data_IF_046120967792
#
_entry.id   IF_046120967792
#
_cell.length_a   1.000
_cell.length_b   1.000
_cell.length_c   1.000
_cell.angle_alpha   90.00
_cell.angle_beta   90.00
_cell.angle_gamma   90.00
#
_symmetry.space_group_name_H-M   'P 1'
#
loop_
_entity.id
_entity.type
_entity.pdbx_description
1 polymer ?
#
# COMPACT_ATOMS: atom_id res chain seq x y z
N UNK A 1 -76.92 31.69 2.76
CA UNK A 1 -76.72 30.64 1.93
C UNK A 1 -77.76 30.17 1.24
N UNK A 2 -77.20 30.38 -0.79
CA UNK A 2 -78.30 30.02 -1.32
C UNK A 2 -78.72 28.47 -1.13
N UNK A 3 -79.65 27.99 -1.41
CA UNK A 3 -80.51 26.76 -1.99
C UNK A 3 -79.74 25.85 -3.24
N UNK A 4 -79.10 26.86 -3.97
CA UNK A 4 -78.30 26.15 -5.31
C UNK A 4 -76.61 25.51 -4.77
N UNK A 5 -76.35 26.29 -4.07
CA UNK A 5 -75.60 25.91 -3.09
C UNK A 5 -75.31 23.92 -2.24
N UNK A 6 -76.66 23.81 -1.70
CA UNK A 6 -76.78 22.44 -1.40
C UNK A 6 -77.16 21.39 -2.59
N UNK A 7 -77.98 21.98 -3.51
CA UNK A 7 -78.01 21.02 -4.41
C UNK A 7 -76.71 20.61 -5.43
N UNK A 8 -75.43 21.42 -5.56
CA UNK A 8 -74.43 21.13 -5.80
C UNK A 8 -73.44 20.04 -4.78
N UNK A 9 -73.64 20.29 -3.87
CA UNK A 9 -73.76 19.54 -2.71
C UNK A 9 -73.58 18.05 -2.35
N UNK A 10 -74.58 17.83 -3.12
CA UNK A 10 -75.58 16.45 -3.05
C UNK A 10 -76.00 15.49 -4.53
N UNK A 11 -75.41 16.24 -5.38
CA UNK A 11 -75.20 15.44 -6.40
C UNK A 11 -74.62 14.37 -6.13
N UNK A 12 -75.50 13.02 -6.77
CA UNK A 12 -74.44 11.18 -6.66
C UNK A 12 -73.53 11.66 -7.38
N UNK A 13 -73.53 11.97 -8.80
CA UNK A 13 -72.14 12.36 -9.52
C UNK A 13 -70.86 12.30 -9.29
N UNK A 14 -71.45 13.83 -8.44
CA UNK A 14 -70.24 15.08 -8.04
C UNK A 14 -69.44 13.87 -7.07
N UNK A 15 -70.41 13.70 -5.93
CA UNK A 15 -69.67 12.69 -4.71
C UNK A 15 -68.82 11.60 -5.38
N UNK A 16 -69.88 10.61 -6.61
CA UNK A 16 -68.73 9.61 -7.36
C UNK A 16 -67.58 10.07 -7.76
N UNK A 17 -67.70 10.91 -8.68
CA UNK A 17 -66.14 11.29 -9.00
C UNK A 17 -65.23 11.79 -8.32
N UNK A 18 -65.68 12.74 -6.85
CA UNK A 18 -64.79 12.91 -5.64
C UNK A 18 -64.33 11.86 -5.46
N UNK A 19 -64.91 11.06 -5.08
CA UNK A 19 -64.71 9.81 -4.37
C UNK A 19 -63.65 8.72 -5.20
N UNK A 20 -63.65 8.91 -6.74
CA UNK A 20 -62.63 8.15 -7.73
C UNK A 20 -61.37 9.03 -7.63
N UNK A 21 -61.53 10.45 -7.69
CA UNK A 21 -60.18 11.56 -7.28
C UNK A 21 -59.90 11.10 -6.37
N UNK A 22 -60.54 10.61 -4.94
CA UNK A 22 -59.47 10.78 -3.66
C UNK A 22 -58.88 9.11 -3.93
N UNK A 23 -59.50 8.19 -4.17
CA UNK A 23 -58.99 6.98 -4.36
C UNK A 23 -58.11 6.85 -5.12
N UNK A 24 -58.10 7.53 -6.32
CA UNK A 24 -56.50 7.97 -7.24
C UNK A 24 -55.53 8.70 -6.82
N UNK A 25 -55.75 9.87 -5.96
CA UNK A 25 -54.84 10.20 -5.04
C UNK A 25 -54.05 9.32 -4.21
N UNK A 26 -54.91 8.75 -3.58
CA UNK A 26 -53.98 7.18 -2.34
C UNK A 26 -53.28 6.53 -3.45
N UNK A 27 -53.85 5.89 -4.18
CA UNK A 27 -53.26 5.04 -4.81
C UNK A 27 -51.54 5.67 -5.57
N UNK A 28 -51.90 6.72 -5.67
CA UNK A 28 -50.71 7.52 -6.13
C UNK A 28 -49.45 8.05 -5.04
N UNK A 29 -50.02 8.13 -4.18
CA UNK A 29 -49.37 8.26 -2.92
C UNK A 29 -48.79 6.81 -2.38
N UNK A 30 -49.72 6.23 -2.65
CA UNK A 30 -49.20 4.62 -1.85
C UNK A 30 -47.90 4.20 -3.24
N UNK A 31 -48.35 4.50 -4.32
CA UNK A 31 -46.88 4.14 -4.94
C UNK A 31 -46.15 4.92 -5.12
N UNK A 32 -46.09 5.83 -4.76
CA UNK A 32 -44.69 6.85 -4.42
C UNK A 32 -44.11 6.33 -2.97
N UNK A 33 -44.98 5.91 -2.23
CA UNK A 33 -44.33 5.70 -0.74
C UNK A 33 -43.37 4.18 -0.90
N UNK A 34 -44.10 3.26 -1.79
CA UNK A 34 -43.83 2.09 -2.68
C UNK A 34 -42.15 2.34 -3.09
N UNK A 35 -42.44 3.06 -4.07
CA UNK A 35 -41.25 3.11 -4.71
C UNK A 35 -40.07 4.20 -3.97
N UNK A 36 -40.49 5.13 -2.77
CA UNK A 36 -39.31 5.56 -1.80
C UNK A 36 -38.63 4.70 -1.16
N UNK A 37 -39.55 3.51 -0.82
CA UNK A 37 -39.20 2.33 0.00
C UNK A 37 -38.09 2.01 -0.36
N UNK A 38 -38.22 1.08 -1.83
CA UNK A 38 -37.39 0.17 -2.22
C UNK A 38 -36.27 1.13 -2.65
N UNK A 39 -36.35 2.53 -2.90
CA UNK A 39 -34.82 3.16 -2.78
C UNK A 39 -34.30 3.20 -2.33
N UNK A 40 -34.37 3.28 -0.69
CA UNK A 40 -34.24 3.19 0.59
C UNK A 40 -33.55 2.03 1.01
N UNK A 41 -34.31 0.84 0.55
CA UNK A 41 -34.21 -0.74 0.69
C UNK A 41 -32.64 -0.65 -0.33
N UNK A 42 -33.15 -0.58 -1.43
CA UNK A 42 -31.99 -0.19 -2.52
C UNK A 42 -30.37 0.31 -2.37
N UNK A 43 -30.72 1.59 -1.76
CA UNK A 43 -29.74 2.21 -1.10
C UNK A 43 -28.57 1.74 0.40
N UNK A 44 -29.40 1.19 1.41
CA UNK A 44 -28.78 0.40 2.46
C UNK A 44 -28.38 -0.96 1.98
N UNK A 45 -29.29 -1.85 0.66
CA UNK A 45 -28.34 -2.84 0.68
C UNK A 45 -27.10 -2.26 -0.34
N UNK A 46 -27.29 -1.39 -0.94
CA UNK A 46 -25.27 -1.12 -1.90
C UNK A 46 -24.20 -0.39 -0.50
N UNK A 47 -24.91 0.57 0.62
CA UNK A 47 -24.21 0.45 1.59
C UNK A 47 -23.81 -0.53 2.05
N UNK A 48 -24.43 -1.60 2.66
CA UNK A 48 -23.83 -3.25 3.01
C UNK A 48 -23.00 -3.53 2.10
N UNK A 49 -23.28 -3.66 1.08
CA UNK A 49 -22.31 -4.10 0.18
C UNK A 49 -20.98 -3.42 0.00
N UNK A 50 -20.86 -1.95 0.04
CA UNK A 50 -19.71 -1.40 0.13
C UNK A 50 -19.05 -2.06 1.07
N UNK A 51 -19.71 -1.55 2.62
CA UNK A 51 -18.67 -2.37 3.74
C UNK A 51 -18.14 -3.27 3.66
N UNK A 52 -19.12 -4.31 3.21
CA UNK A 52 -18.21 -5.66 3.42
C UNK A 52 -18.77 -6.71 2.47
N UNK A 53 -18.41 -6.11 1.51
CA UNK A 53 -17.66 -6.98 0.20
C UNK A 53 -16.68 -6.00 -0.61
N UNK A 54 -16.40 -4.94 -0.35
CA UNK A 54 -15.16 -3.92 -1.03
C UNK A 54 -14.07 -4.20 -0.23
N UNK A 55 -13.68 -4.05 0.90
CA UNK A 55 -12.48 -4.52 1.59
C UNK A 55 -11.73 -5.53 1.46
N UNK A 56 -13.15 -6.66 1.59
CA UNK A 56 -11.70 -8.01 0.74
C UNK A 56 -11.90 -8.09 -0.08
N UNK A 57 -11.94 -7.57 -1.06
CA UNK A 57 -11.67 -7.48 -2.86
C UNK A 57 -10.50 -6.24 -2.81
N UNK A 58 -10.28 -5.61 -2.15
CA UNK A 58 -9.38 -4.65 -1.84
C UNK A 58 -7.89 -5.32 -1.52
N UNK A 59 -8.11 -6.15 -0.49
CA UNK A 59 -7.04 -6.87 0.04
C UNK A 59 -6.49 -7.77 -0.71
N UNK A 60 -7.14 -8.94 -1.99
CA UNK A 60 -7.43 -9.67 -2.48
C UNK A 60 -6.66 -9.27 -3.53
N UNK A 61 -6.72 -7.85 -4.27
CA UNK A 61 -6.07 -7.22 -5.40
C UNK A 61 -5.03 -6.74 -4.27
N UNK A 62 -4.87 -5.89 -3.14
CA UNK A 62 -3.46 -6.12 -2.57
C UNK A 62 -2.19 -6.75 -2.61
N UNK A 63 -3.01 -7.87 -2.08
CA UNK A 63 -2.08 -9.25 -2.03
C UNK A 63 -1.85 -10.07 -3.66
N UNK A 64 -2.31 -9.54 -4.67
CA UNK A 64 -1.76 -9.79 -5.71
C UNK A 64 -0.68 -8.64 -6.19
N UNK A 65 -0.90 -7.51 -5.93
CA UNK A 65 -0.19 -6.62 -5.85
C UNK A 65 0.95 -6.43 -5.30
N UNK A 66 1.35 -7.27 -3.50
CA UNK A 66 2.58 -7.31 -3.26
C UNK A 66 2.64 -8.36 -2.80
N UNK A 67 3.37 -9.33 -3.82
CA UNK A 67 3.27 -10.93 -3.34
C UNK A 67 4.64 -11.20 -2.67
N UNK A 68 4.04 -12.20 -1.85
CA UNK A 68 5.49 -12.98 -1.05
C UNK A 68 6.88 -13.39 -1.88
N UNK A 69 6.84 -13.09 -3.37
CA UNK A 69 7.84 -14.14 -3.96
C UNK A 69 9.12 -14.47 -2.87
N UNK A 70 9.73 -15.64 -3.41
CA UNK A 70 11.36 -15.78 -2.57
C UNK A 70 10.72 -15.72 -1.30
N UNK A 71 9.24 -16.54 -0.97
CA UNK A 71 9.48 -16.73 0.90
C UNK A 71 10.81 -17.32 1.52
N UNK A 72 10.78 -18.34 1.26
CA UNK A 72 11.55 -19.09 1.77
C UNK A 72 13.07 -18.71 2.24
N UNK A 73 13.39 -18.04 0.86
CA UNK A 73 15.16 -17.21 0.99
C UNK A 73 14.83 -15.50 1.57
N UNK A 74 13.76 -15.13 1.22
CA UNK A 74 13.63 -14.01 2.49
C UNK A 74 13.63 -14.00 3.67
N UNK A 75 12.84 -15.22 4.20
CA UNK A 75 12.78 -15.56 5.63
C UNK A 75 14.04 -16.17 6.19
N UNK A 76 15.03 -17.44 5.73
CA UNK A 76 15.81 -17.24 5.66
C UNK A 76 16.93 -16.37 5.95
N UNK A 77 16.93 -15.36 5.19
CA UNK A 77 18.01 -14.43 5.03
C UNK A 77 17.73 -12.91 6.08
N UNK A 78 16.25 -12.80 6.36
CA UNK A 78 15.40 -12.08 6.72
C UNK A 78 16.28 -12.48 8.60
N UNK A 79 15.94 -13.69 8.87
CA UNK A 79 16.40 -14.29 10.04
C UNK A 79 17.88 -14.27 10.91
N UNK A 80 18.44 -14.88 9.09
CA UNK A 80 19.85 -14.56 9.69
C UNK A 80 20.34 -13.25 9.93
N UNK A 81 20.17 -12.39 9.17
CA UNK A 81 20.34 -10.68 9.70
C UNK A 81 19.36 -9.67 10.35
N UNK A 82 19.02 -10.34 11.27
CA UNK A 82 17.55 -9.86 11.77
C UNK A 82 16.70 -9.01 11.76
N UNK A 83 16.55 -9.24 10.49
CA UNK A 83 15.60 -7.93 9.98
C UNK A 83 13.97 -8.46 9.74
N UNK A 84 13.01 -7.23 9.67
CA UNK A 84 11.38 -7.57 9.72
C UNK A 84 11.12 -8.24 7.95
N UNK A 85 11.01 -9.54 7.51
CA UNK A 85 10.85 -10.02 6.58
C UNK A 85 9.96 -9.34 5.54
N UNK A 86 8.92 -8.43 6.01
CA UNK A 86 8.21 -7.44 5.43
C UNK A 86 9.02 -6.16 4.88
N UNK A 87 9.75 -5.89 5.63
CA UNK A 87 10.80 -4.79 4.86
C UNK A 87 12.00 -5.56 4.20
N UNK A 88 12.10 -6.43 3.94
CA UNK A 88 12.89 -7.11 3.16
C UNK A 88 12.33 -7.44 1.67
N UNK A 89 11.23 -7.65 2.02
CA UNK A 89 9.83 -7.58 1.05
C UNK A 89 9.91 -5.81 0.08
N UNK A 90 9.44 -4.92 0.52
CA UNK A 90 9.28 -3.30 0.52
C UNK A 90 10.71 -3.18 -0.23
N UNK A 91 11.84 -4.23 0.09
CA UNK A 91 13.53 -3.10 -1.16
C UNK A 91 13.01 -4.05 -2.24
N UNK A 92 12.67 -5.42 -2.00
CA UNK A 92 12.57 -6.57 -3.76
C UNK A 92 11.93 -5.49 -4.29
N UNK A 93 10.69 -5.55 -3.77
CA UNK A 93 9.68 -4.89 -4.60
C UNK A 93 9.59 -3.50 -5.27
N UNK A 94 10.64 -2.41 -4.39
CA UNK A 94 11.08 -1.25 -5.04
C UNK A 94 12.06 -1.18 -5.64
N UNK A 95 13.12 -2.01 -5.55
CA UNK A 95 14.39 -2.12 -6.38
C UNK A 95 14.10 -3.08 -7.85
N UNK A 96 13.34 -3.81 -7.64
CA UNK A 96 13.15 -4.87 -8.86
C UNK A 96 12.37 -4.60 -9.43
N UNK A 97 11.10 -5.02 -8.51
CA UNK A 97 9.47 -5.64 -9.16
C UNK A 97 9.42 -7.01 -8.75
N UNK A 98 10.42 -7.63 -7.91
CA UNK A 98 10.68 -9.33 -7.86
C UNK A 98 11.49 -9.67 -9.12
N UNK A 99 11.96 -8.93 -10.01
CA UNK A 99 12.73 -9.53 -11.34
C UNK A 99 14.25 -9.60 -10.97
N UNK A 100 14.73 -11.06 -10.72
CA UNK A 100 16.09 -11.42 -10.80
C UNK A 100 17.30 -11.01 -11.70
N UNK A 101 16.50 -10.94 -12.69
CA UNK A 101 17.71 -10.24 -13.87
C UNK A 101 17.78 -9.17 -14.16
N UNK A 102 16.93 -7.82 -12.99
CA UNK A 102 17.10 -6.75 -13.11
C UNK A 102 18.13 -5.88 -13.11
N UNK A 103 18.59 -4.95 -14.08
CA UNK A 103 19.90 -4.25 -14.26
C UNK A 103 19.41 -3.13 -15.07
N UNK A 104 19.67 -1.50 -13.54
CA UNK A 104 19.90 -0.58 -13.76
C UNK A 104 20.57 -0.05 -14.73
N UNK A 105 20.40 1.34 -15.07
CA UNK A 105 21.57 2.16 -15.98
C UNK A 105 22.64 2.54 -15.33
N UNK A 106 22.84 2.11 -13.87
CA UNK A 106 24.28 2.69 -13.04
C UNK A 106 24.61 1.10 -13.30
N UNK A 107 24.56 -0.21 -13.27
CA UNK A 107 24.33 -1.21 -13.70
C UNK A 107 24.80 -2.29 -12.06
N UNK A 108 23.78 -1.36 -11.02
CA UNK A 108 22.86 -2.39 -10.15
C UNK A 108 21.89 -3.86 -10.65
N UNK A 109 22.62 -5.06 -10.24
CA UNK A 109 22.14 -5.88 -10.25
C UNK A 109 21.14 -6.70 -8.97
N UNK A 110 20.22 -7.41 -10.15
CA UNK A 110 19.13 -8.51 -8.74
C UNK A 110 18.17 -7.94 -8.48
N UNK A 111 17.25 -9.02 -7.30
CA UNK A 111 16.50 -8.42 -6.73
C UNK A 111 16.48 -7.62 -5.73
N UNK A 112 17.76 -6.66 -5.52
CA UNK A 112 17.69 -6.16 -4.66
C UNK A 112 18.97 -4.48 -5.18
N UNK A 113 19.13 -4.82 -6.24
CA UNK A 113 19.94 -4.12 -7.18
C UNK A 113 21.26 -3.43 -6.13
N UNK A 114 22.03 -4.56 -6.16
CA UNK A 114 23.77 -3.72 -5.78
C UNK A 114 24.40 -3.59 -6.80
N UNK A 115 25.16 -2.62 -6.75
CA UNK A 115 26.08 -2.24 -7.14
C UNK A 115 27.10 -3.03 -7.00
N UNK A 116 28.40 -2.98 -8.18
CA UNK A 116 29.74 -4.15 -7.92
C UNK A 116 30.38 -3.93 -7.08
N UNK A 117 30.71 -2.66 -6.53
CA UNK A 117 31.29 -1.64 -5.56
C UNK A 117 30.98 -2.50 -3.94
N UNK A 118 29.49 -1.78 -3.87
CA UNK A 118 28.76 -2.99 -2.79
C UNK A 118 29.20 -4.29 -2.73
N UNK A 119 28.83 -4.76 -4.01
CA UNK A 119 29.15 -6.30 -4.23
C UNK A 119 30.32 -6.87 -3.27
N UNK A 120 31.06 -6.21 -3.92
CA UNK A 120 32.66 -6.38 -3.91
C UNK A 120 33.10 -6.25 -1.86
N UNK A 121 32.64 -5.19 -1.83
CA UNK A 121 33.06 -4.80 -0.41
C UNK A 121 32.26 -5.72 0.47
N UNK A 122 30.80 -6.31 0.19
CA UNK A 122 30.17 -7.38 1.34
C UNK A 122 30.77 -8.46 1.13
N UNK A 123 31.20 -8.73 -0.05
CA UNK A 123 32.05 -10.48 -0.70
C UNK A 123 32.96 -10.61 0.44
N UNK A 124 33.83 -9.33 0.41
CA UNK A 124 35.25 -9.62 1.21
C UNK A 124 34.56 -9.46 2.72
N UNK A 125 33.24 -9.35 3.48
CA UNK A 125 32.81 -9.60 4.70
C UNK A 125 32.22 -10.74 5.50
N UNK A 126 31.48 -11.74 4.21
CA UNK A 126 30.51 -12.47 4.44
C UNK A 126 31.01 -13.67 3.45
N UNK A 127 31.46 -13.80 2.21
CA UNK A 127 32.28 -15.01 1.50
C UNK A 127 33.22 -14.74 1.17
N UNK A 128 34.11 -14.37 1.93
CA UNK A 128 35.61 -14.44 1.22
C UNK A 128 36.54 -15.23 0.58
N UNK A 129 36.00 -16.37 1.15
CA UNK A 129 35.99 -17.63 0.16
C UNK A 129 35.10 -18.53 -0.80
N UNK A 130 34.31 -17.72 -0.98
CA UNK A 130 33.16 -18.11 -1.56
C UNK A 130 33.69 -17.65 -3.13
N UNK A 131 33.75 -18.30 -4.38
CA UNK A 131 34.09 -17.97 -5.84
C UNK A 131 32.65 -17.29 -6.46
N UNK A 132 32.04 -16.50 -5.36
CA UNK A 132 31.08 -15.44 -6.49
C UNK A 132 31.52 -14.53 -7.04
N UNK A 133 31.15 -14.13 -7.81
CA UNK A 133 30.99 -12.96 -8.86
C UNK A 133 29.84 -12.34 -8.97
N UNK A 134 30.33 -10.59 -9.47
CA UNK A 134 29.18 -10.03 -9.69
C UNK A 134 27.76 -10.23 -10.36
N UNK A 135 28.25 -11.26 -11.47
CA UNK A 135 26.98 -11.97 -12.17
C UNK A 135 26.24 -12.95 -11.33
N UNK A 136 27.04 -13.56 -9.97
CA UNK A 136 25.59 -13.99 -8.90
C UNK A 136 24.85 -13.53 -8.48
N UNK A 137 24.76 -11.69 -8.29
CA UNK A 137 23.57 -11.54 -7.91
C UNK A 137 22.37 -11.35 -8.71
N UNK A 138 22.26 -12.21 -9.63
CA UNK A 138 20.92 -12.88 -10.46
C UNK A 138 20.63 -13.82 -10.33
N UNK A 139 21.18 -14.39 -9.17
CA UNK A 139 20.63 -15.82 -8.75
C UNK A 139 20.03 -15.46 -6.90
N UNK A 140 18.65 -15.50 -6.93
CA UNK A 140 18.04 -14.98 -5.54
C UNK A 140 18.48 -15.10 -4.65
N UNK A 141 18.91 -16.91 -4.45
CA UNK A 141 19.89 -16.46 -3.02
C UNK A 141 20.99 -15.33 -2.68
N UNK A 142 21.62 -15.57 -3.74
CA UNK A 142 22.93 -14.58 -3.78
C UNK A 142 22.43 -13.33 -3.17
N UNK A 143 21.34 -12.58 -4.02
CA UNK A 143 21.08 -11.50 -3.88
C UNK A 143 20.50 -11.42 -2.60
N UNK A 144 19.16 -11.80 -2.62
CA UNK A 144 18.51 -11.66 -1.23
C UNK A 144 19.77 -11.75 0.65
N UNK A 145 20.94 -12.92 0.36
CA UNK A 145 21.81 -13.08 1.43
C UNK A 145 22.58 -11.77 1.10
N UNK A 146 22.90 -11.25 0.40
CA UNK A 146 24.08 -9.63 -0.06
C UNK A 146 23.24 -8.52 0.29
N UNK A 147 22.20 -8.91 -0.47
CA UNK A 147 21.59 -6.90 -0.40
C UNK A 147 20.40 -7.23 1.68
N UNK A 148 20.16 -8.26 2.34
CA UNK A 148 19.58 -8.76 3.36
C UNK A 148 21.31 -8.08 4.45
N UNK A 149 21.98 -8.69 3.99
CA UNK A 149 23.63 -8.29 5.22
C UNK A 149 23.72 -6.83 4.86
N UNK A 150 23.45 -6.35 3.86
CA UNK A 150 24.08 -4.75 3.51
C UNK A 150 22.85 -3.82 3.98
N UNK A 151 21.91 -4.14 4.02
CA UNK A 151 20.36 -3.45 4.77
C UNK A 151 20.42 -3.98 6.30
N UNK A 152 20.78 -4.85 7.09
CA UNK A 152 21.45 -5.10 8.40
C UNK A 152 22.35 -4.34 8.79
N UNK A 153 23.66 -3.92 7.97
CA UNK A 153 24.30 -2.53 8.39
C UNK A 153 23.79 -1.58 7.88
N UNK A 154 22.73 -1.09 7.71
CA UNK A 154 22.15 0.30 6.97
C UNK A 154 21.52 0.56 8.42
N UNK A 155 20.17 -0.66 9.20
CA UNK A 155 19.24 -0.66 9.84
C UNK A 155 20.68 -0.44 11.41
N UNK A 156 21.52 -1.68 11.66
CA UNK A 156 22.28 -1.10 13.14
C UNK A 156 23.09 0.17 12.95
N UNK A 157 23.40 0.95 11.96
CA UNK A 157 24.42 2.05 11.83
C UNK A 157 22.86 3.52 12.17
N UNK A 158 22.28 2.72 11.60
CA UNK A 158 21.03 4.05 12.26
C UNK A 158 20.05 4.17 13.05
N UNK A 159 19.90 3.16 13.93
CA UNK A 159 19.46 2.69 14.97
C UNK A 159 18.23 2.08 14.76
N UNK A 160 17.66 1.43 13.99
CA UNK A 160 16.29 1.22 13.69
C UNK A 160 15.89 1.90 12.88
N UNK A 161 15.91 3.42 12.58
CA UNK A 161 15.32 3.96 11.76
C UNK A 161 15.46 3.69 10.24
N UNK A 162 14.03 2.81 9.56
CA UNK A 162 13.76 2.45 8.11
C UNK A 162 14.29 3.80 7.45
N UNK A 163 14.03 4.82 7.78
CA UNK A 163 14.02 5.82 6.36
C UNK A 163 15.39 6.33 6.60
N UNK A 164 15.93 6.68 7.31
CA UNK A 164 17.40 6.87 7.46
C UNK A 164 18.22 5.58 6.85
N UNK A 165 17.75 4.13 7.49
CA UNK A 165 18.56 3.61 6.62
C UNK A 165 18.13 3.32 5.05
N UNK A 166 16.97 3.26 4.66
CA UNK A 166 16.56 3.34 2.96
C UNK A 166 17.43 4.51 2.57
N UNK A 167 17.61 5.48 2.84
CA UNK A 167 18.33 6.56 2.16
C UNK A 167 19.84 6.16 2.44
N UNK A 168 20.41 4.98 2.82
CA UNK A 168 21.65 4.76 3.32
C UNK A 168 22.29 3.95 2.00
N UNK A 169 20.71 3.13 2.30
CA UNK A 169 20.80 1.91 1.04
C UNK A 169 20.88 2.17 -0.52
N UNK A 170 20.26 3.54 -0.71
CA UNK A 170 20.23 4.09 -1.72
C UNK A 170 21.49 4.60 -2.44
N UNK A 171 21.71 5.55 -1.25
CA UNK A 171 22.92 7.08 -1.80
C UNK A 171 24.35 6.77 -1.06
N UNK A 172 24.30 5.87 -0.15
CA UNK A 172 25.77 5.65 0.55
C UNK A 172 25.50 6.23 2.10
N UNK A 173 26.15 5.30 2.93
CA UNK A 173 26.99 5.71 3.88
C UNK A 173 27.22 7.01 4.03
N UNK A 174 28.55 7.42 3.12
CA UNK A 174 29.06 8.72 3.51
C UNK A 174 28.10 10.12 3.15
N UNK A 175 27.23 10.25 2.18
CA UNK A 175 25.93 10.84 2.06
C UNK A 175 25.15 11.03 3.14
N UNK A 176 24.58 10.16 3.72
CA UNK A 176 23.58 9.97 4.84
C UNK A 176 24.38 10.48 5.64
N UNK A 177 25.26 10.30 6.59
CA UNK A 177 26.23 10.53 7.56
C UNK A 177 26.46 12.50 7.94
N UNK A 178 26.82 12.51 6.24
CA UNK A 178 27.36 14.17 5.87
C UNK A 178 25.74 14.44 5.94
N UNK A 179 25.01 14.35 6.02
CA UNK A 179 23.11 15.19 6.26
C UNK A 179 22.76 15.15 7.78
N UNK A 180 23.55 13.74 8.10
CA UNK A 180 22.72 13.88 9.79
C UNK A 180 23.85 14.88 10.54
N UNK A 181 24.78 15.81 10.53
CA UNK A 181 25.97 16.61 10.80
C UNK A 181 25.19 17.96 10.13
N UNK A 182 24.00 18.16 9.18
CA UNK A 182 22.91 19.21 9.03
C UNK A 182 22.17 19.18 9.81
N UNK A 183 21.62 20.73 10.48
CA UNK A 183 20.44 20.90 11.72
C UNK A 183 19.42 20.95 10.94
N UNK A 184 19.41 21.36 9.26
CA UNK A 184 18.29 21.52 8.34
C UNK A 184 17.96 19.85 8.31
N UNK A 185 18.68 18.93 8.40
CA UNK A 185 18.16 17.74 7.67
C UNK A 185 17.70 16.35 9.02
N UNK A 186 18.57 17.13 9.99
CA UNK A 186 18.85 15.81 11.85
C UNK A 186 18.79 17.20 12.48
N UNK A 187 17.55 16.87 13.58
CA UNK A 187 17.85 17.19 15.08
C UNK A 187 18.99 16.56 16.03
N UNK A 188 18.67 15.55 15.66
CA UNK A 188 19.63 14.78 16.71
C UNK A 188 20.93 13.92 16.52
N UNK A 189 21.01 14.60 14.92
CA UNK A 189 22.53 13.89 14.86
C UNK A 189 22.42 12.33 14.35
N UNK A 190 21.08 11.65 14.43
CA UNK A 190 21.16 10.21 14.55
C UNK A 190 19.55 9.62 13.40
N UNK A 191 18.85 10.48 12.82
CA UNK A 191 18.12 10.38 12.08
C UNK A 191 17.36 11.44 10.89
N UNK A 192 17.31 11.25 9.75
CA UNK A 192 16.85 12.42 8.72
C UNK A 192 15.45 12.14 8.97
N UNK A 193 15.34 13.63 9.14
CA UNK A 193 13.82 14.45 9.11
C UNK A 193 13.84 15.06 7.63
N UNK A 194 14.89 15.89 6.96
CA UNK A 194 14.41 16.20 5.52
C UNK A 194 15.57 15.52 4.59
N UNK A 195 14.94 15.35 3.72
CA UNK A 195 15.79 14.36 2.42
C UNK A 195 16.03 15.44 1.38
N UNK A 196 17.32 15.96 1.00
CA UNK A 196 17.33 17.34 0.30
C UNK A 196 17.37 16.91 -1.10
N UNK A 197 17.48 15.40 -1.77
CA UNK A 197 17.74 15.26 -3.08
C UNK A 197 16.55 14.13 -3.06
N UNK A 198 15.35 15.06 -4.56
CA UNK A 198 14.17 14.65 -4.95
C UNK A 198 14.71 13.18 -4.99
N UNK A 199 15.40 12.60 -5.75
CA UNK A 199 15.92 10.54 -6.26
C UNK A 199 15.64 10.10 -4.58
N UNK A 200 16.38 10.37 -3.23
CA UNK A 200 16.66 9.71 -2.04
C UNK A 200 14.48 9.95 -1.18
N UNK A 201 14.45 11.07 -1.44
CA UNK A 201 13.26 11.66 -1.05
C UNK A 201 11.85 10.54 -1.27
N UNK A 202 11.50 10.33 -2.72
CA UNK A 202 11.33 9.46 -3.64
C UNK A 202 11.39 7.91 -2.77
N UNK A 203 12.74 7.79 -3.08
CA UNK A 203 13.37 6.78 -2.81
C UNK A 203 12.26 6.08 -1.56
N UNK A 204 12.55 6.81 -0.67
CA UNK A 204 12.67 6.69 1.07
C UNK A 204 11.24 6.60 1.24
N UNK A 205 10.41 7.62 0.52
CA UNK A 205 8.84 7.22 0.22
C UNK A 205 8.25 6.00 -0.72
N UNK A 206 9.07 5.41 -1.14
CA UNK A 206 8.48 4.15 -1.51
C UNK A 206 8.80 3.02 -0.83
N UNK A 207 9.66 2.90 -0.04
CA UNK A 207 10.61 1.94 0.46
C UNK A 207 9.20 2.04 1.21
N UNK A 208 8.86 3.43 2.55
CA UNK A 208 8.08 3.46 4.00
C UNK A 208 6.20 2.83 2.99
N UNK A 209 6.33 3.01 2.43
CA UNK A 209 4.74 3.08 1.54
C UNK A 209 4.54 1.80 1.11
N UNK A 210 5.80 1.10 0.93
CA UNK A 210 5.76 -0.27 0.31
C UNK A 210 5.54 -1.45 1.58
N UNK A 211 6.43 -0.66 2.46
CA UNK A 211 6.52 -1.38 3.81
C UNK A 211 5.48 -1.45 4.56
N UNK A 212 4.98 -0.25 4.85
CA UNK A 212 3.60 -0.78 5.58
C UNK A 212 2.22 -1.08 5.01
N UNK A 213 2.18 -1.20 3.55
CA UNK A 213 1.46 -1.91 3.31
C UNK A 213 1.68 -3.40 3.32
N UNK A 214 3.01 -4.26 3.21
CA UNK A 214 3.24 -5.09 3.79
C UNK A 214 2.96 -5.38 4.71
N UNK A 215 3.23 -4.69 6.24
CA UNK A 215 2.75 -5.04 7.39
C UNK A 215 1.11 -5.05 7.33
N UNK A 216 0.52 -3.96 6.79
CA UNK A 216 -1.00 -3.84 6.50
C UNK A 216 -1.57 -4.89 6.00
N UNK A 217 -0.88 -5.98 5.51
CA UNK A 217 -1.35 -7.21 4.50
C UNK A 217 -1.25 -8.51 5.24
N UNK A 218 -0.44 -8.21 5.96
CA UNK A 218 1.09 -9.99 6.64
C UNK A 218 0.98 -9.51 7.74
N UNK A 219 1.20 -8.58 8.61
CA UNK A 219 1.36 -8.71 10.21
C UNK A 219 0.23 -9.60 10.93
N UNK A 220 0.87 -10.59 11.37
CA UNK A 220 -0.28 -11.50 12.00
C UNK A 220 -0.53 -12.96 11.02
N UNK A 221 0.11 -12.82 10.07
CA UNK A 221 -0.27 -14.19 9.32
C UNK A 221 1.13 -14.99 9.79
#
# INVERSE_FOLDING_TARGET
>A
MNEQNYEKAYDPIVARERRAAREKQRRRKQQQRRRRLVRLVGLCLAVVLAVYAVPPLCNQLDQFLYPRKYEQLVEKWAAAYELDPLLVYAFIRTESGFDPQATSSVDARGLMQMTEETFLWMRSKIAPNEPLTFADLYSPDTAIRFGCCYLHLCMVRYKGDVSTAAAAYHSGWGTVDQLLQMEEHSADGETLQGFPYNQMHHYVNKITACYQTYQRLYAGQ
#
